data_IF_637094855747
#
_entry.id   IF_637094855747
#
_cell.length_a   1.000
_cell.length_b   1.000
_cell.length_c   1.000
_cell.angle_alpha   90.00
_cell.angle_beta   90.00
_cell.angle_gamma   90.00
#
_symmetry.space_group_name_H-M   'P 1'
#
loop_
_entity.id
_entity.type
_entity.pdbx_description
1 polymer ?
#
# COMPACT_ATOMS: atom_id res chain seq x y z
N UNK A 1 -5.10 -16.50 2.83
CA UNK A 1 -5.66 -15.73 3.42
C UNK A 1 -5.17 -14.29 2.44
N UNK A 2 -5.74 -13.19 2.85
CA UNK A 2 -5.23 -11.92 2.34
C UNK A 2 -4.22 -11.07 3.31
N UNK A 3 -3.23 -10.17 3.18
CA UNK A 3 -2.64 -9.53 3.72
C UNK A 3 -2.64 -7.95 2.99
N UNK A 4 -2.47 -7.13 3.88
CA UNK A 4 -2.40 -5.43 3.64
C UNK A 4 -1.42 -5.35 4.32
N UNK A 5 -0.14 -4.77 3.83
CA UNK A 5 0.94 -3.54 4.89
C UNK A 5 0.60 -2.28 4.46
N UNK A 6 0.26 -1.16 5.36
CA UNK A 6 0.43 0.11 4.86
C UNK A 6 1.10 0.77 5.77
N UNK A 7 1.43 2.19 5.10
CA UNK A 7 2.12 2.99 6.22
C UNK A 7 1.39 3.20 7.28
N UNK A 8 2.05 3.73 8.57
CA UNK A 8 1.21 3.87 9.87
C UNK A 8 0.41 5.57 10.17
N UNK A 9 0.59 6.19 9.39
CA UNK A 9 -0.08 7.55 8.94
C UNK A 9 -1.05 8.02 8.38
N UNK A 10 -2.18 8.92 8.53
CA UNK A 10 -3.22 9.11 7.80
C UNK A 10 -3.41 8.50 6.69
N UNK A 11 -2.68 8.62 5.95
CA UNK A 11 -3.06 7.92 4.65
C UNK A 11 -2.81 6.76 4.26
N UNK A 12 -1.89 5.87 4.87
CA UNK A 12 -1.88 4.95 4.99
C UNK A 12 -3.17 3.93 5.72
N UNK A 13 -3.38 4.44 6.76
CA UNK A 13 -4.71 4.21 7.54
C UNK A 13 -6.11 3.71 6.84
N UNK A 14 -5.87 4.91 5.93
CA UNK A 14 -7.09 5.38 5.17
C UNK A 14 -7.19 4.60 4.18
N UNK A 15 -6.25 4.37 3.42
CA UNK A 15 -6.00 3.59 2.31
C UNK A 15 -5.83 1.77 2.82
N UNK A 16 -5.57 1.84 3.79
CA UNK A 16 -5.81 -0.24 4.27
C UNK A 16 -7.50 -0.04 4.17
N UNK A 17 -7.90 0.90 4.75
CA UNK A 17 -9.53 1.01 5.25
C UNK A 17 -9.79 0.61 4.30
N UNK A 18 -9.74 1.30 2.89
CA UNK A 18 -10.48 1.43 1.68
C UNK A 18 -10.56 0.33 0.90
N UNK A 19 -9.08 -0.46 0.96
CA UNK A 19 -8.79 -1.83 0.42
C UNK A 19 -9.66 -2.77 1.26
N UNK A 20 -9.62 -2.35 2.66
CA UNK A 20 -10.30 -3.75 3.55
C UNK A 20 -11.99 -4.01 3.06
N UNK A 21 -12.78 -2.68 3.24
CA UNK A 21 -13.69 -2.84 2.79
C UNK A 21 -14.27 -3.08 1.23
N UNK A 22 -13.25 -2.92 0.10
CA UNK A 22 -13.37 -3.59 -0.91
C UNK A 22 -13.64 -4.97 -0.76
N UNK A 23 -12.08 -5.75 -0.11
CA UNK A 23 -11.50 -6.29 -0.16
C UNK A 23 -12.28 -7.98 0.47
N UNK A 24 -13.06 -7.69 1.31
CA UNK A 24 -13.45 -7.80 3.15
C UNK A 24 -12.60 -8.19 3.99
N UNK A 25 -12.13 -9.37 4.20
CA UNK A 25 -11.56 -10.50 5.26
C UNK A 25 -10.05 -10.35 4.81
N UNK A 26 -9.24 -9.52 5.39
CA UNK A 26 -8.16 -9.23 4.72
C UNK A 26 -7.29 -9.29 6.35
N UNK A 27 -6.24 -9.25 6.74
CA UNK A 27 -5.08 -8.87 7.89
C UNK A 27 -4.68 -7.93 7.34
N UNK A 28 -4.61 -6.32 8.62
CA UNK A 28 -3.47 -5.45 8.29
C UNK A 28 -3.03 -5.29 9.03
N UNK A 29 -1.97 -5.05 8.60
CA UNK A 29 -0.82 -4.39 9.48
C UNK A 29 0.56 -3.42 9.05
N UNK A 30 0.55 -2.21 9.67
CA UNK A 30 1.24 -1.20 9.91
C UNK A 30 2.79 -1.23 9.88
N UNK A 31 3.42 -0.62 8.90
CA UNK A 31 4.60 -0.54 9.01
C UNK A 31 5.40 0.58 8.55
N UNK A 32 6.70 0.63 8.46
CA UNK A 32 7.07 2.28 7.85
C UNK A 32 8.68 0.97 6.95
N UNK A 33 9.08 2.45 6.06
CA UNK A 33 10.13 2.06 5.22
C UNK A 33 11.17 1.18 5.83
N UNK A 34 11.65 1.68 7.27
CA UNK A 34 12.37 1.51 8.19
C UNK A 34 12.06 -0.47 8.51
N UNK A 35 10.66 -0.85 8.88
CA UNK A 35 10.51 -1.79 9.37
C UNK A 35 9.91 -2.67 7.98
N UNK A 36 9.58 -2.30 6.70
CA UNK A 36 8.84 -3.24 5.94
C UNK A 36 10.15 -4.38 5.79
N UNK A 37 10.96 -4.27 5.52
CA UNK A 37 11.73 -5.95 5.13
C UNK A 37 11.34 -6.37 6.39
N UNK A 38 11.52 -6.21 7.99
CA UNK A 38 10.83 -7.32 9.23
C UNK A 38 9.73 -7.53 8.71
N UNK A 39 8.40 -6.58 8.28
CA UNK A 39 7.53 -6.92 8.52
C UNK A 39 7.33 -8.37 7.36
N UNK A 40 8.03 -7.94 5.75
CA UNK A 40 7.70 -8.98 4.99
C UNK A 40 8.61 -10.28 5.38
N UNK A 41 9.34 -10.54 5.96
CA UNK A 41 9.56 -11.87 6.78
C UNK A 41 8.93 -12.15 7.76
N UNK A 42 8.10 -11.52 8.66
CA UNK A 42 7.29 -12.24 9.61
C UNK A 42 5.85 -12.57 8.49
N UNK A 43 5.39 -11.74 7.68
CA UNK A 43 4.75 -12.89 7.12
C UNK A 43 4.85 -13.63 6.07
N UNK A 44 6.39 -14.21 5.69
CA UNK A 44 6.29 -15.39 5.01
C UNK A 44 6.55 -16.28 5.85
N UNK A 45 6.29 -16.34 7.00
CA UNK A 45 5.78 -17.77 7.77
C UNK A 45 4.68 -17.70 8.66
N UNK A 46 3.46 -17.49 7.29
CA UNK A 46 2.15 -17.33 7.02
C UNK A 46 1.46 -17.62 5.99
N UNK A 47 0.53 -17.93 5.74
CA UNK A 47 -0.06 -18.77 4.52
C UNK A 47 -1.07 -17.54 3.96
N UNK A 48 -0.40 -16.52 3.47
CA UNK A 48 -0.92 -15.52 2.74
C UNK A 48 -0.54 -15.74 1.09
N UNK A 49 -2.01 -15.80 0.80
CA UNK A 49 -1.66 -15.89 -0.81
C UNK A 49 -1.34 -14.72 -1.88
N UNK A 50 -2.29 -13.56 -1.56
CA UNK A 50 -2.18 -12.26 -1.75
C UNK A 50 -1.62 -11.46 -0.47
N UNK A 51 -0.44 -10.68 -1.15
CA UNK A 51 0.01 -9.67 -0.49
C UNK A 51 -0.21 -8.07 -0.98
N UNK A 52 -0.92 -7.04 -0.62
CA UNK A 52 -1.03 -5.56 -0.46
C UNK A 52 -0.17 -4.68 -0.11
N UNK A 53 0.62 -3.81 -0.39
CA UNK A 53 1.67 -2.71 -0.04
C UNK A 53 1.24 -1.60 -0.39
N UNK A 54 1.14 -1.01 0.73
CA UNK A 54 0.09 0.71 0.72
C UNK A 54 1.35 1.75 1.48
N UNK A 55 1.21 2.96 0.38
CA UNK A 55 1.65 3.90 0.76
C UNK A 55 3.26 4.00 1.59
N UNK A 56 4.04 2.78 0.99
CA UNK A 56 5.25 3.21 1.15
C UNK A 56 6.14 2.89 -0.21
N UNK A 57 7.46 3.58 -0.45
CA UNK A 57 7.79 3.74 -1.80
C UNK A 57 8.47 2.15 -1.59
N UNK A 58 8.65 1.82 -2.89
CA UNK A 58 9.79 0.35 -2.85
C UNK A 58 10.99 1.39 -3.17
N UNK A 59 11.99 -0.37 -2.65
CA UNK A 59 13.57 -0.02 -2.93
C UNK A 59 13.35 -1.49 -3.51
N UNK A 60 14.89 -1.56 -4.64
CA UNK A 60 15.41 -2.68 -4.85
C UNK A 60 15.14 -4.07 -3.73
N UNK A 61 15.59 -3.69 -2.77
CA UNK A 61 15.81 -4.59 -1.41
C UNK A 61 14.00 -5.82 -0.95
N UNK A 62 13.43 -4.22 -0.97
CA UNK A 62 12.16 -4.47 -0.16
C UNK A 62 11.23 -5.24 -1.72
N UNK A 63 11.18 -5.22 -2.90
CA UNK A 63 10.62 -5.59 -3.88
C UNK A 63 11.37 -7.30 -4.05
N UNK A 64 12.76 -7.59 -3.57
CA UNK A 64 13.03 -8.74 -3.93
C UNK A 64 12.81 -9.52 -3.00
N UNK A 65 12.21 -8.73 -1.50
CA UNK A 65 11.77 -9.79 -0.42
C UNK A 65 10.58 -9.96 -0.86
N UNK A 66 9.53 -9.13 -1.06
CA UNK A 66 8.48 -9.04 -1.38
C UNK A 66 7.83 -10.55 -2.26
N UNK A 67 8.92 -10.08 -3.52
CA UNK A 67 8.93 -11.26 -4.91
C UNK A 67 8.48 -12.88 -4.03
N UNK A 68 9.05 -13.02 -2.88
CA UNK A 68 8.41 -13.83 -2.61
C UNK A 68 7.30 -15.06 -1.86
N UNK A 69 6.28 -13.86 -1.78
CA UNK A 69 5.17 -13.85 -1.84
C UNK A 69 4.09 -14.29 -3.39
N UNK A 70 3.27 -15.27 -3.89
CA UNK A 70 2.41 -15.90 -4.94
C UNK A 70 2.12 -14.07 -5.51
N UNK A 71 1.38 -13.64 -5.19
CA UNK A 71 1.17 -12.06 -5.89
C UNK A 71 1.21 -11.06 -4.55
N UNK A 72 1.66 -10.15 -5.35
CA UNK A 72 2.14 -8.75 -4.74
C UNK A 72 1.13 -7.35 -5.39
N UNK A 73 0.49 -6.61 -4.93
CA UNK A 73 0.14 -5.46 -5.09
C UNK A 73 0.35 -4.58 -4.58
N UNK A 74 1.26 -3.34 -5.06
CA UNK A 74 2.20 -2.54 -4.43
C UNK A 74 1.49 -0.86 -5.04
N UNK A 75 0.87 -0.03 -4.33
CA UNK A 75 0.28 0.98 -4.17
C UNK A 75 0.85 1.95 -3.60
N UNK A 76 1.87 2.94 -4.18
CA UNK A 76 2.34 3.93 -4.02
C UNK A 76 1.96 5.98 -4.74
N UNK A 77 2.04 6.75 -4.12
CA UNK A 77 1.92 7.87 -4.91
C UNK A 77 3.58 8.58 -4.47
N UNK A 78 4.63 8.07 -4.09
CA UNK A 78 5.82 9.00 -4.24
C UNK A 78 6.58 8.46 -5.15
N UNK A 79 7.29 9.32 -6.18
CA UNK A 79 8.46 8.75 -7.36
C UNK A 79 9.38 7.88 -6.75
N UNK A 80 9.29 6.95 -8.06
CA UNK A 80 10.25 6.17 -7.87
C UNK A 80 11.46 6.20 -9.21
N UNK A 81 12.80 5.79 -8.76
CA UNK A 81 13.24 5.60 -9.86
C UNK A 81 13.63 4.05 -10.19
N UNK A 82 12.73 3.21 -9.70
CA UNK A 82 12.63 1.65 -10.22
C UNK A 82 13.12 1.21 -11.20
N UNK A 83 13.96 0.46 -11.97
CA UNK A 83 14.13 -0.03 -13.03
C UNK A 83 13.68 -1.18 -13.54
N UNK A 84 13.38 -2.06 -12.66
CA UNK A 84 12.91 -3.22 -12.49
C UNK A 84 11.82 -3.89 -11.51
N UNK A 85 10.86 -4.25 -11.57
CA UNK A 85 10.09 -5.26 -11.07
C UNK A 85 9.58 -6.39 -11.43
N UNK A 86 9.88 -7.23 -10.38
CA UNK A 86 9.76 -9.16 -10.29
C UNK A 86 8.16 -8.95 -10.90
N UNK A 87 7.86 -10.26 -11.67
CA UNK A 87 6.83 -10.34 -12.67
C UNK A 87 5.84 -10.56 -11.79
N UNK A 88 5.61 -10.98 -10.51
CA UNK A 88 4.68 -11.62 -9.39
C UNK A 88 3.90 -9.88 -8.87
N UNK A 89 4.82 -9.18 -8.93
CA UNK A 89 4.57 -7.69 -8.43
C UNK A 89 4.04 -6.47 -9.52
N UNK A 90 2.48 -6.24 -8.87
CA UNK A 90 2.21 -5.25 -9.71
C UNK A 90 2.25 -4.20 -8.94
N UNK A 91 2.77 -2.98 -9.62
CA UNK A 91 3.77 -1.95 -9.16
C UNK A 91 2.33 -1.13 -9.60
N UNK A 92 1.78 -0.15 -8.61
CA UNK A 92 0.93 0.62 -9.23
C UNK A 92 1.22 2.22 -8.51
N UNK A 93 2.05 2.66 -8.95
CA UNK A 93 3.13 3.53 -8.88
C UNK A 93 2.59 5.56 -9.60
N UNK A 94 1.80 6.10 -8.70
CA UNK A 94 1.44 6.89 -9.75
C UNK A 94 1.30 8.92 -8.64
N UNK A 95 1.72 9.84 -9.31
CA UNK A 95 1.64 10.97 -8.45
C UNK A 95 -0.14 11.23 -8.68
N UNK A 96 -0.37 11.36 -7.30
CA UNK A 96 -1.86 11.67 -6.88
C UNK A 96 -1.30 12.71 -5.37
N UNK A 97 -2.14 13.11 -5.10
CA UNK A 97 -2.88 13.97 -3.74
C UNK A 97 -2.46 13.17 -2.20
N UNK A 98 -2.63 11.67 -2.35
CA UNK A 98 -2.37 10.48 -1.67
C UNK A 98 -2.10 9.40 -2.39
N UNK A 99 -2.34 8.61 -1.42
CA UNK A 99 -2.13 7.01 -1.94
C UNK A 99 -3.94 6.58 -1.57
N UNK A 100 -4.36 7.00 -0.88
CA UNK A 100 -5.73 7.07 -0.48
C UNK A 100 -6.79 6.83 -1.97
N UNK A 101 -6.12 8.44 -2.93
CA UNK A 101 -6.59 8.94 -3.91
C UNK A 101 -6.37 8.33 -5.22
N UNK A 102 -4.98 7.42 -5.17
CA UNK A 102 -4.77 6.55 -5.84
C UNK A 102 -5.64 5.29 -6.11
N UNK A 103 -6.23 4.94 -4.80
CA UNK A 103 -6.48 3.58 -4.65
C UNK A 103 -7.69 3.85 -5.39
N UNK A 104 -8.62 4.86 -4.82
CA UNK A 104 -9.90 5.32 -5.13
C UNK A 104 -9.95 5.63 -6.84
N UNK A 105 -9.21 5.98 -7.45
CA UNK A 105 -9.03 6.40 -8.83
C UNK A 105 -8.64 4.48 -9.78
N UNK A 106 -8.05 3.80 -8.98
CA UNK A 106 -7.88 2.71 -9.65
C UNK A 106 -8.84 1.71 -9.72
N UNK A 107 -9.56 1.76 -8.34
CA UNK A 107 -10.54 1.04 -8.01
C UNK A 107 -12.02 1.44 -8.22
N UNK A 108 -12.63 2.95 -8.49
CA UNK A 108 -13.53 3.44 -9.06
C UNK A 108 -14.50 3.80 -8.04
N UNK A 109 -13.59 4.09 -6.29
CA UNK A 109 -14.44 4.24 -5.34
C UNK A 109 -14.79 5.63 -4.65
N UNK A 110 -16.13 5.70 -4.51
CA UNK A 110 -16.31 7.27 -3.86
C UNK A 110 -16.42 7.12 -2.27
N UNK A 111 -15.75 7.62 -1.51
CA UNK A 111 -15.55 7.73 -0.43
C UNK A 111 -15.30 9.39 0.30
N UNK A 112 -15.96 9.49 1.33
CA UNK A 112 -15.31 10.82 2.18
C UNK A 112 -14.05 10.79 2.79
N UNK A 113 -13.72 9.52 3.11
CA UNK A 113 -12.39 9.12 3.41
C UNK A 113 -10.93 10.31 2.94
N UNK A 114 -11.26 9.63 1.33
CA UNK A 114 -9.81 9.99 -0.09
C UNK A 114 -10.38 11.78 0.58
N UNK A 115 -11.35 12.54 0.63
CA UNK A 115 -10.77 13.83 0.81
C UNK A 115 -10.20 14.32 1.62
N UNK A 116 -10.42 13.58 3.16
CA UNK A 116 -9.92 14.21 4.29
C UNK A 116 -8.14 13.60 4.17
N UNK A 117 -8.08 12.11 3.38
CA UNK A 117 -6.47 11.82 3.27
C UNK A 117 -5.65 13.17 2.25
N UNK A 118 -6.48 13.18 1.15
CA UNK A 118 -6.23 14.29 0.19
C UNK A 118 -5.22 15.66 1.33
N UNK A 119 -6.30 16.30 2.18
CA UNK A 119 -6.12 17.13 2.90
C UNK A 119 -4.75 17.44 3.99
N UNK A 120 -4.35 15.87 4.14
CA UNK A 120 -4.18 15.67 5.47
C UNK A 120 -2.47 15.91 5.11
N UNK A 121 -2.35 14.48 3.67
CA UNK A 121 -1.53 14.46 2.81
C UNK A 121 -0.56 15.94 2.07
N UNK A 122 -1.79 16.59 1.50
CA UNK A 122 -1.06 17.91 1.14
C UNK A 122 -0.93 19.02 1.96
N UNK A 123 -0.82 18.93 3.43
CA UNK A 123 -1.34 19.79 4.06
C UNK A 123 -1.98 21.14 4.26
N UNK A 124 -3.27 20.47 3.29
CA UNK A 124 -4.14 21.74 2.87
C UNK A 124 -5.53 21.42 3.70
N UNK A 125 -5.69 21.18 4.56
CA UNK A 125 -6.56 20.99 5.75
C UNK A 125 -7.64 22.22 5.87
N UNK A 126 -8.88 21.37 5.63
CA UNK A 126 -10.11 22.43 5.57
C UNK A 126 -11.54 22.40 6.10
N UNK A 127 -11.50 20.78 6.79
CA UNK A 127 -12.37 19.96 7.45
C UNK A 127 -12.62 20.31 8.64
#
# INVERSE_FOLDING_TARGET
MKAIIAHSDADGIISAALIHKLEGDTSIYFSSHHYLIKTLCNLLLKDYISLKILDISPTKKSLAVASAFEEVVWIDHHETNLQEVPKNIKLINKKFASTAQLIASTFNIKDKLVEIANEIDTNSVKS
#
